data_IF_016862103026
#
_entry.id   IF_016862103026
#
_cell.length_a   1.000
_cell.length_b   1.000
_cell.length_c   1.000
_cell.angle_alpha   90.00
_cell.angle_beta   90.00
_cell.angle_gamma   90.00
#
_symmetry.space_group_name_H-M   'P 1'
#
loop_
_entity.id
_entity.type
_entity.pdbx_description
1 polymer ?
#
# COMPACT_ATOMS: atom_id res chain seq x y z
N UNK A 1 42.00 -30.94 45.60
CA UNK A 1 40.80 -31.69 45.82
C UNK A 1 40.28 -29.47 45.27
N UNK A 2 39.80 -29.39 43.99
CA UNK A 2 39.47 -27.71 43.15
C UNK A 2 37.94 -28.29 43.62
N UNK A 3 37.49 -27.28 44.20
CA UNK A 3 35.70 -26.91 44.12
C UNK A 3 35.59 -26.47 42.92
N UNK A 4 34.92 -26.74 41.70
CA UNK A 4 34.46 -26.08 41.11
C UNK A 4 33.32 -24.94 41.55
N UNK A 5 32.56 -23.71 40.92
CA UNK A 5 31.84 -22.97 41.54
C UNK A 5 30.40 -23.51 40.93
N UNK A 6 29.16 -24.04 41.44
CA UNK A 6 28.29 -24.51 41.07
C UNK A 6 27.38 -22.89 40.84
N UNK A 7 27.55 -22.01 41.35
CA UNK A 7 27.31 -20.80 41.37
C UNK A 7 27.09 -19.95 39.65
N UNK A 8 28.15 -19.93 39.13
CA UNK A 8 28.16 -20.28 37.66
C UNK A 8 27.36 -20.38 36.77
N UNK A 9 26.98 -21.73 36.69
CA UNK A 9 25.82 -22.47 35.53
C UNK A 9 24.42 -21.48 35.84
N UNK A 10 24.01 -21.39 37.12
CA UNK A 10 22.69 -20.68 37.04
C UNK A 10 22.40 -19.40 36.64
N UNK A 11 23.04 -18.59 35.91
CA UNK A 11 23.40 -17.10 35.81
C UNK A 11 23.37 -17.35 34.21
N UNK A 12 24.42 -18.10 33.58
CA UNK A 12 24.53 -18.48 32.33
C UNK A 12 23.00 -18.77 31.40
N UNK A 13 22.29 -19.91 32.66
CA UNK A 13 20.52 -20.37 32.03
C UNK A 13 20.24 -19.17 31.91
N UNK A 14 19.73 -18.44 33.10
CA UNK A 14 19.21 -16.90 32.87
C UNK A 14 18.99 -16.28 31.95
N UNK A 15 20.07 -15.81 32.01
CA UNK A 15 21.07 -15.48 30.44
C UNK A 15 20.48 -15.26 29.36
N UNK A 16 20.99 -17.07 28.92
CA UNK A 16 20.31 -17.26 27.59
C UNK A 16 19.01 -17.54 27.52
N UNK A 17 18.19 -18.13 28.47
CA UNK A 17 16.49 -17.28 28.59
C UNK A 17 15.99 -16.13 28.20
N UNK A 18 16.49 -15.16 29.02
CA UNK A 18 16.22 -13.66 28.80
C UNK A 18 16.55 -13.11 26.98
N UNK A 19 17.68 -13.71 26.40
CA UNK A 19 18.45 -13.67 25.23
C UNK A 19 17.52 -14.29 24.45
N UNK A 20 17.05 -15.30 24.28
CA UNK A 20 16.34 -16.52 23.73
C UNK A 20 14.47 -14.97 23.69
N UNK A 21 14.08 -14.98 24.59
CA UNK A 21 12.84 -14.28 24.81
C UNK A 21 13.05 -12.96 24.31
N UNK A 22 13.57 -11.92 24.26
CA UNK A 22 14.19 -10.60 23.30
C UNK A 22 14.08 -11.29 21.78
N UNK A 23 15.00 -12.07 21.49
CA UNK A 23 15.02 -12.64 19.88
C UNK A 23 14.02 -13.08 19.18
N UNK A 24 13.35 -13.02 20.11
CA UNK A 24 12.22 -13.90 19.50
C UNK A 24 11.23 -12.87 19.61
N UNK A 25 10.93 -11.88 20.54
CA UNK A 25 9.94 -10.52 20.89
C UNK A 25 10.69 -9.81 19.55
N UNK A 26 11.81 -9.30 19.19
CA UNK A 26 12.55 -8.63 17.95
C UNK A 26 12.06 -9.19 16.86
N UNK A 27 12.19 -10.58 17.01
CA UNK A 27 11.28 -10.83 15.57
C UNK A 27 10.30 -11.28 14.96
N UNK A 28 9.62 -11.28 16.01
CA UNK A 28 8.12 -10.67 15.37
C UNK A 28 7.90 -9.33 15.90
N UNK A 29 8.03 -8.48 15.79
CA UNK A 29 7.84 -6.62 15.87
C UNK A 29 8.30 -6.50 14.54
N UNK A 30 9.71 -7.19 14.63
CA UNK A 30 9.97 -6.96 12.69
C UNK A 30 9.05 -7.35 11.91
N UNK A 31 8.54 -8.65 12.03
CA UNK A 31 7.60 -8.92 11.36
C UNK A 31 6.22 -8.42 11.14
N UNK A 32 5.48 -8.55 12.19
CA UNK A 32 4.38 -7.63 12.52
C UNK A 32 4.51 -5.95 11.37
N UNK A 33 6.09 -5.47 12.07
CA UNK A 33 6.28 -3.78 10.94
C UNK A 33 6.18 -4.06 9.29
N UNK A 34 6.84 -5.07 9.51
CA UNK A 34 6.98 -5.51 7.68
C UNK A 34 5.56 -5.84 7.20
N UNK A 35 4.47 -6.33 8.17
CA UNK A 35 3.02 -6.65 7.83
C UNK A 35 2.24 -5.59 7.44
N UNK A 36 2.03 -4.53 8.84
CA UNK A 36 1.51 -3.61 8.88
C UNK A 36 1.98 -2.28 7.80
N UNK A 37 3.37 -2.17 7.77
CA UNK A 37 4.08 -0.97 6.55
C UNK A 37 3.12 -0.64 5.58
N UNK A 38 2.58 -1.40 4.49
CA UNK A 38 2.14 -1.17 3.31
C UNK A 38 0.23 -0.41 4.06
N UNK A 39 -0.23 -0.73 5.15
CA UNK A 39 -1.36 -0.25 5.68
C UNK A 39 -0.99 1.16 6.17
N UNK A 40 -0.29 1.42 7.21
CA UNK A 40 0.31 2.60 7.87
C UNK A 40 0.94 3.51 6.83
N UNK A 41 1.24 3.22 5.63
CA UNK A 41 1.88 3.93 4.53
C UNK A 41 1.11 4.58 3.62
N UNK A 42 0.09 3.87 3.51
CA UNK A 42 -1.02 4.25 2.47
C UNK A 42 -2.07 5.48 3.27
N UNK A 43 -2.47 4.97 4.46
CA UNK A 43 -2.82 5.57 5.33
C UNK A 43 -2.44 7.38 5.01
N UNK A 44 -0.90 7.28 5.91
CA UNK A 44 -0.49 8.32 5.51
C UNK A 44 -0.60 9.26 4.29
N UNK A 45 -0.15 8.64 3.14
CA UNK A 45 -0.32 8.68 2.07
C UNK A 45 -1.82 9.06 1.69
N UNK A 46 -2.70 8.57 1.62
CA UNK A 46 -3.93 9.07 2.04
C UNK A 46 -4.39 10.51 2.62
N UNK A 47 -3.85 11.01 3.75
CA UNK A 47 -4.01 12.06 4.50
C UNK A 47 -3.15 12.92 3.95
N UNK A 48 -2.16 12.59 3.14
CA UNK A 48 -1.18 14.29 2.53
C UNK A 48 -1.67 13.85 1.30
N UNK A 49 -2.68 13.56 0.70
CA UNK A 49 -3.61 13.55 -0.67
C UNK A 49 -4.39 14.29 -0.29
N UNK A 50 -5.16 14.62 1.50
CA UNK A 50 -6.10 15.16 1.54
C UNK A 50 -6.54 16.58 1.44
N UNK A 51 -4.98 16.88 2.40
CA UNK A 51 -4.46 17.93 2.70
C UNK A 51 -4.00 18.40 1.53
N UNK A 52 -2.85 18.27 0.72
CA UNK A 52 -2.75 18.80 -0.78
C UNK A 52 -4.01 19.51 -1.84
N UNK A 53 -5.04 18.60 -1.64
CA UNK A 53 -6.53 18.93 -2.24
C UNK A 53 -7.25 20.20 -1.46
N UNK A 54 -7.46 19.98 -0.18
CA UNK A 54 -7.61 21.14 0.71
C UNK A 54 -6.80 22.67 0.57
N UNK A 55 -5.08 22.32 0.05
CA UNK A 55 -4.73 23.45 0.58
C UNK A 55 -5.46 23.71 -1.27
N UNK A 56 -4.81 23.29 -2.08
CA UNK A 56 -5.47 23.51 -3.63
C UNK A 56 -7.14 24.28 -3.82
N UNK A 57 -7.48 23.69 -2.97
CA UNK A 57 -9.14 24.01 -3.00
C UNK A 57 -8.96 25.54 -2.60
N UNK A 58 -8.45 25.31 -1.57
CA UNK A 58 -8.35 27.18 -0.66
C UNK A 58 -7.17 27.90 -1.44
N UNK A 59 -6.71 27.89 -2.05
CA UNK A 59 -5.79 28.31 -2.97
C UNK A 59 -7.01 29.10 -4.25
N UNK A 60 -7.38 28.29 -4.87
CA UNK A 60 -8.76 28.44 -6.17
C UNK A 60 -9.52 29.56 -5.75
N UNK A 61 -10.02 28.99 -4.17
CA UNK A 61 -11.20 29.98 -3.72
C UNK A 61 -10.76 31.35 -3.93
N UNK A 62 -9.43 31.65 -3.57
CA UNK A 62 -8.75 33.00 -3.08
C UNK A 62 -8.37 33.57 -4.37
N UNK A 63 -8.34 32.98 -5.32
CA UNK A 63 -7.65 33.72 -6.86
C UNK A 63 -8.79 34.27 -7.79
N UNK A 64 -8.50 35.09 -8.22
CA UNK A 64 -9.38 36.65 -8.84
C UNK A 64 -9.98 35.50 -10.16
N UNK A 65 -11.29 35.97 -10.66
CA UNK A 65 -11.99 34.77 -11.77
C UNK A 65 -10.90 35.48 -13.01
N UNK A 66 -10.33 36.24 -13.57
CA UNK A 66 -9.68 37.22 -14.76
C UNK A 66 -8.11 36.04 -14.44
N UNK A 67 -7.66 35.82 -13.71
CA UNK A 67 -6.91 34.62 -13.25
C UNK A 67 -7.31 33.29 -13.53
N UNK A 68 -8.26 32.83 -13.74
CA UNK A 68 -8.85 31.47 -13.34
C UNK A 68 -8.90 31.07 -14.95
N UNK A 69 -9.99 32.50 -16.08
CA UNK A 69 -9.92 32.25 -17.32
C UNK A 69 -8.88 32.19 -18.46
N UNK A 70 -7.83 33.37 -17.59
CA UNK A 70 -6.55 33.36 -18.18
C UNK A 70 -5.48 31.78 -18.30
N UNK A 71 -5.58 31.36 -16.72
CA UNK A 71 -4.79 30.40 -17.31
C UNK A 71 -5.88 29.25 -18.12
N UNK A 72 -7.00 28.88 -18.20
CA UNK A 72 -7.83 28.03 -18.93
C UNK A 72 -7.82 28.47 -20.76
N UNK A 73 -7.53 29.61 -21.20
CA UNK A 73 -7.07 30.01 -22.44
C UNK A 73 -5.74 30.02 -22.45
N UNK A 74 -4.85 29.93 -22.06
CA UNK A 74 -3.98 29.48 -21.87
C UNK A 74 -3.17 27.67 -22.45
N UNK A 75 -4.17 27.26 -21.49
CA UNK A 75 -3.91 25.69 -21.67
C UNK A 75 -4.84 25.20 -23.00
N UNK A 76 -5.91 25.67 -23.02
CA UNK A 76 -6.61 25.76 -24.54
C UNK A 76 -5.80 26.15 -25.74
N UNK A 77 -5.28 27.10 -25.69
CA UNK A 77 -4.16 27.44 -26.18
C UNK A 77 -2.62 26.43 -26.87
N UNK A 78 -2.34 25.58 -25.84
CA UNK A 78 -1.62 24.82 -25.60
C UNK A 78 -2.06 23.52 -26.54
N UNK A 79 -3.36 23.11 -25.71
CA UNK A 79 -4.03 21.83 -26.75
C UNK A 79 -4.13 22.08 -28.20
N UNK A 80 -4.61 23.45 -28.84
CA UNK A 80 -4.41 23.80 -29.80
C UNK A 80 -3.02 23.24 -30.66
N UNK A 81 -1.98 23.66 -30.60
CA UNK A 81 -0.88 23.05 -31.10
C UNK A 81 -0.40 21.53 -31.05
N UNK A 82 -1.30 21.09 -30.43
CA UNK A 82 -1.14 19.37 -29.76
C UNK A 82 -1.55 18.64 -31.36
N UNK A 83 -2.59 19.20 -32.00
CA UNK A 83 -3.33 18.62 -32.68
C UNK A 83 -2.54 18.01 -33.98
N UNK A 84 -1.94 19.45 -34.56
CA UNK A 84 -1.19 18.67 -35.73
C UNK A 84 0.40 18.65 -35.38
N UNK A 85 0.75 18.23 -34.07
CA UNK A 85 2.14 17.76 -33.74
C UNK A 85 1.90 16.50 -33.89
N UNK A 86 2.69 15.86 -34.72
CA UNK A 86 3.13 14.25 -35.13
C UNK A 86 3.99 13.95 -33.49
N UNK A 87 4.92 14.92 -33.34
CA UNK A 87 5.88 15.10 -31.97
C UNK A 87 5.64 15.18 -30.84
N UNK A 88 4.27 15.31 -30.72
CA UNK A 88 4.09 15.80 -29.53
C UNK A 88 4.35 15.33 -28.23
N UNK A 89 5.02 14.20 -28.18
CA UNK A 89 5.50 13.07 -26.81
C UNK A 89 6.79 13.55 -27.01
N UNK A 90 7.58 14.18 -27.66
CA UNK A 90 9.19 14.39 -27.30
C UNK A 90 8.60 16.35 -27.69
N UNK A 91 8.92 16.98 -26.64
CA UNK A 91 8.93 18.28 -26.53
C UNK A 91 10.09 18.88 -26.73
N UNK A 92 9.80 20.07 -27.18
CA UNK A 92 11.87 20.68 -27.36
C UNK A 92 11.68 21.13 -25.15
N UNK A 93 13.03 21.67 -24.97
CA UNK A 93 13.21 22.17 -23.77
C UNK A 93 12.08 23.61 -23.79
N UNK A 94 11.94 24.25 -24.77
CA UNK A 94 10.81 25.68 -24.17
C UNK A 94 9.60 25.25 -24.52
N UNK A 95 9.17 24.16 -25.39
CA UNK A 95 7.78 23.76 -25.04
C UNK A 95 7.60 23.08 -23.46
N UNK A 96 8.59 22.15 -23.16
CA UNK A 96 8.67 21.48 -22.06
C UNK A 96 8.49 22.63 -21.23
N UNK A 97 9.35 23.44 -21.04
CA UNK A 97 9.38 24.63 -19.63
C UNK A 97 7.51 25.67 -19.78
N UNK A 98 6.80 25.61 -21.07
CA UNK A 98 5.80 26.64 -21.20
C UNK A 98 4.50 25.46 -20.58
N UNK A 99 4.62 24.34 -21.45
CA UNK A 99 3.63 22.79 -20.29
C UNK A 99 3.72 23.05 -19.12
N UNK A 100 5.09 22.96 -18.26
CA UNK A 100 4.98 23.15 -16.67
C UNK A 100 4.61 24.60 -16.38
N UNK A 101 4.22 25.72 -16.58
CA UNK A 101 4.14 26.99 -16.35
C UNK A 101 2.35 26.98 -16.56
N UNK A 102 1.81 26.25 -16.98
CA UNK A 102 0.35 26.50 -17.55
C UNK A 102 -0.04 25.17 -16.23
N UNK A 103 -1.23 26.14 -16.17
CA UNK A 103 -2.42 25.17 -14.73
C UNK A 103 -1.44 25.00 -13.22
N UNK A 104 -0.03 25.66 -13.25
CA UNK A 104 0.24 25.74 -11.85
C UNK A 104 0.42 26.77 -11.10
N UNK A 105 -0.45 26.74 -9.84
CA UNK A 105 -0.25 27.99 -9.23
C UNK A 105 0.47 28.42 -8.62
N UNK A 106 0.97 27.43 -7.43
CA UNK A 106 1.73 27.65 -6.90
C UNK A 106 3.39 27.39 -7.07
N UNK A 107 4.05 26.76 -8.26
CA UNK A 107 4.97 26.24 -8.18
C UNK A 107 5.27 24.72 -7.43
N UNK A 108 4.31 23.61 -7.27
CA UNK A 108 4.33 22.80 -6.93
C UNK A 108 3.40 21.27 -8.31
N UNK A 109 3.64 22.15 -9.35
CA UNK A 109 3.38 21.29 -10.55
C UNK A 109 1.85 20.60 -10.13
N UNK A 110 0.90 21.26 -9.21
CA UNK A 110 0.02 20.59 -8.85
C UNK A 110 -1.23 21.28 -10.13
N UNK A 111 -1.75 20.53 -11.13
CA UNK A 111 -3.10 21.12 -11.54
C UNK A 111 -4.51 20.78 -10.73
N UNK A 112 -4.77 20.32 -10.43
CA UNK A 112 -6.33 19.82 -9.83
C UNK A 112 -6.15 18.16 -9.58
N UNK A 113 -7.14 17.78 -8.72
CA UNK A 113 -7.33 16.17 -8.40
C UNK A 113 -8.38 15.54 -9.46
N UNK A 114 -8.06 14.11 -9.08
CA UNK A 114 -9.22 13.13 -9.53
C UNK A 114 -9.90 12.71 -8.25
N UNK A 115 -11.49 12.37 -8.61
CA UNK A 115 -12.02 11.47 -7.94
C UNK A 115 -12.91 10.70 -8.97
N UNK A 116 -12.45 9.45 -8.57
CA UNK A 116 -12.78 7.92 -9.23
C UNK A 116 -13.90 7.48 -7.92
N UNK A 117 -15.63 7.59 -8.06
CA UNK A 117 -16.03 6.85 -6.75
C UNK A 117 -15.88 5.63 -6.65
N UNK A 118 -16.35 4.89 -7.92
CA UNK A 118 -16.61 3.58 -7.73
C UNK A 118 -15.48 2.76 -6.84
N UNK A 119 -14.26 3.14 -6.96
CA UNK A 119 -12.70 2.79 -6.67
C UNK A 119 -12.81 3.92 -5.16
N UNK A 120 -13.04 4.83 -4.52
CA UNK A 120 -13.27 5.66 -3.69
C UNK A 120 -11.53 6.02 -3.63
N UNK A 121 -10.92 6.88 -5.28
CA UNK A 121 -9.88 7.48 -4.98
C UNK A 121 -10.14 8.84 -5.20
N UNK A 122 -9.22 9.67 -4.54
CA UNK A 122 -9.08 11.09 -4.73
C UNK A 122 -7.47 11.29 -4.76
N UNK A 123 -7.29 11.51 -5.71
CA UNK A 123 -5.78 12.15 -5.88
C UNK A 123 -5.04 13.33 -6.35
N UNK A 124 -4.55 14.10 -5.95
CA UNK A 124 -4.08 15.00 -6.70
C UNK A 124 -3.12 14.73 -7.62
N UNK A 125 -3.92 15.73 -9.44
CA UNK A 125 -3.12 15.66 -10.44
C UNK A 125 -1.89 16.39 -10.71
N UNK A 126 -0.89 15.91 -11.30
CA UNK A 126 0.17 16.77 -10.96
C UNK A 126 1.17 16.55 -13.13
N UNK A 127 2.16 17.78 -12.75
CA UNK A 127 2.97 17.96 -14.20
C UNK A 127 3.23 16.66 -14.28
N UNK A 128 3.73 16.48 -15.22
CA UNK A 128 5.02 15.55 -15.94
C UNK A 128 4.29 13.43 -15.16
N UNK A 129 5.00 12.47 -15.69
CA UNK A 129 5.29 11.19 -15.16
C UNK A 129 6.10 10.71 -14.68
N UNK A 130 6.93 11.82 -13.69
CA UNK A 130 8.30 11.67 -13.21
C UNK A 130 8.55 10.51 -12.00
N UNK A 131 8.79 10.32 -11.70
CA UNK A 131 9.25 9.08 -10.75
C UNK A 131 9.04 9.90 -9.19
N UNK A 132 9.17 10.64 -9.33
CA UNK A 132 9.06 11.75 -8.19
C UNK A 132 7.30 11.98 -7.79
N UNK A 133 6.89 12.42 -8.62
CA UNK A 133 5.33 13.03 -8.93
C UNK A 133 4.82 11.39 -8.87
N UNK A 134 5.26 10.57 -9.93
CA UNK A 134 4.18 8.99 -9.48
C UNK A 134 4.36 8.15 -8.12
N UNK A 135 5.27 8.71 -7.37
CA UNK A 135 5.56 8.26 -6.04
C UNK A 135 4.66 8.90 -5.02
N UNK A 136 3.84 10.15 -4.90
CA UNK A 136 2.99 11.10 -4.93
C UNK A 136 1.70 11.21 -4.64
N UNK A 137 1.43 11.33 -6.37
CA UNK A 137 0.12 11.21 -7.17
C UNK A 137 0.11 10.85 -8.40
N UNK A 138 -0.55 11.45 -9.09
CA UNK A 138 -1.30 11.02 -10.24
C UNK A 138 -0.59 12.42 -11.27
N UNK A 139 0.42 11.58 -12.49
CA UNK A 139 1.03 12.51 -13.38
C UNK A 139 0.40 12.78 -14.64
N UNK A 140 0.06 13.99 -15.05
CA UNK A 140 0.06 14.16 -16.89
C UNK A 140 0.79 13.54 -17.81
N UNK A 141 0.68 12.90 -18.63
CA UNK A 141 1.91 13.08 -19.79
C UNK A 141 1.90 14.24 -20.35
N UNK A 142 3.34 14.35 -20.55
CA UNK A 142 3.50 15.34 -22.05
C UNK A 142 3.42 14.99 -23.23
N UNK A 143 2.91 16.00 -23.81
CA UNK A 143 2.69 15.95 -25.12
C UNK A 143 1.19 15.24 -25.50
N UNK A 144 0.73 14.86 -24.17
CA UNK A 144 -1.41 14.50 -24.38
C UNK A 144 -1.97 16.41 -23.78
N UNK A 145 -3.52 16.05 -24.20
CA UNK A 145 -3.95 17.27 -24.03
C UNK A 145 -4.27 18.02 -22.55
N UNK A 146 -3.69 19.30 -21.86
CA UNK A 146 -4.25 19.48 -20.93
C UNK A 146 -5.67 19.60 -20.39
N UNK A 147 -5.43 19.14 -19.08
CA UNK A 147 -7.11 18.64 -18.52
C UNK A 147 -8.46 19.83 -18.53
N UNK A 148 -8.47 20.90 -19.79
CA UNK A 148 -9.11 21.98 -19.38
C UNK A 148 -10.32 21.17 -20.16
N UNK A 149 -10.74 19.89 -20.82
CA UNK A 149 -11.63 19.78 -21.77
C UNK A 149 -11.40 20.12 -23.33
N UNK A 150 -12.67 20.36 -23.92
CA UNK A 150 -13.03 20.99 -25.51
C UNK A 150 -12.76 19.29 -26.43
N UNK A 151 -13.32 19.80 -27.50
CA UNK A 151 -13.81 19.46 -28.45
C UNK A 151 -11.69 18.76 -29.50
N UNK A 152 -11.58 18.09 -29.78
CA UNK A 152 -10.29 17.28 -30.14
C UNK A 152 -8.90 17.34 -29.19
N UNK A 153 -9.27 17.24 -27.95
CA UNK A 153 -9.10 17.21 -26.78
C UNK A 153 -8.44 15.40 -26.35
N UNK A 154 -7.63 14.21 -25.90
CA UNK A 154 -7.46 13.92 -24.97
C UNK A 154 -5.86 13.94 -24.35
N UNK A 155 -6.55 13.71 -22.89
CA UNK A 155 -5.92 14.13 -21.71
C UNK A 155 -5.23 12.63 -21.36
N UNK A 156 -4.02 12.64 -20.43
CA UNK A 156 -3.65 11.45 -20.45
C UNK A 156 -2.43 11.33 -18.61
N UNK A 157 -3.61 10.78 -18.22
CA UNK A 157 -3.09 10.33 -16.83
C UNK A 157 -2.78 9.20 -15.54
N UNK A 158 -1.10 9.60 -15.78
CA UNK A 158 -0.33 7.87 -15.34
C UNK A 158 -0.21 7.96 -13.69
N UNK A 159 -0.80 6.99 -13.10
CA UNK A 159 -0.31 6.92 -11.84
C UNK A 159 -0.05 5.33 -11.42
N UNK A 160 0.63 4.75 -10.61
CA UNK A 160 1.49 3.73 -10.16
C UNK A 160 0.38 2.52 -9.60
N UNK A 161 0.25 1.21 -9.86
CA UNK A 161 0.03 0.36 -9.28
C UNK A 161 0.72 -0.53 -8.24
N UNK A 162 0.34 -0.71 -7.21
CA UNK A 162 0.67 -1.97 -6.52
C UNK A 162 1.91 -1.30 -5.78
N UNK A 163 2.06 -0.33 -5.54
CA UNK A 163 3.23 0.57 -4.58
C UNK A 163 2.85 0.12 -3.33
N UNK A 164 3.43 -0.27 -2.26
CA UNK A 164 3.43 -0.85 -1.02
C UNK A 164 3.21 0.54 0.04
N UNK A 165 3.64 1.54 -0.43
CA UNK A 165 3.18 2.87 0.00
C UNK A 165 2.51 3.82 0.03
N UNK A 166 1.32 3.34 -1.22
CA UNK A 166 0.11 4.21 -1.80
C UNK A 166 -0.31 3.28 -2.54
N UNK A 167 -1.76 3.37 -2.71
CA UNK A 167 -2.63 2.45 -3.46
C UNK A 167 -2.84 2.87 -4.84
N UNK A 168 -2.87 4.89 -4.42
CA UNK A 168 -2.82 5.40 -6.46
C UNK A 168 -3.91 4.48 -7.12
N UNK A 169 -3.40 4.13 -8.60
CA UNK A 169 -4.47 3.52 -9.32
C UNK A 169 -4.61 1.79 -9.25
N UNK A 170 -3.88 1.26 -8.02
CA UNK A 170 -4.01 0.05 -7.77
C UNK A 170 -5.82 -0.59 -8.09
N UNK A 171 -6.67 0.01 -7.82
CA UNK A 171 -8.01 -0.55 -8.09
C UNK A 171 -8.23 0.14 -9.78
N UNK A 172 -7.73 0.21 -10.04
CA UNK A 172 -7.96 1.27 -11.41
C UNK A 172 -8.61 -0.20 -12.42
N UNK A 173 -8.29 -1.46 -12.75
CA UNK A 173 -8.54 -2.59 -12.96
C UNK A 173 -10.53 -3.03 -12.39
N UNK A 174 -10.74 -2.66 -11.79
CA UNK A 174 -11.93 -2.92 -11.37
C UNK A 174 -13.04 -1.55 -12.14
N UNK A 175 -12.61 -0.62 -12.62
CA UNK A 175 -13.84 0.32 -13.77
C UNK A 175 -14.41 -0.84 -14.13
N UNK A 176 -15.62 -0.25 -14.96
CA UNK A 176 -16.05 -0.87 -15.97
C UNK A 176 -16.37 -0.08 -16.87
N UNK A 177 -17.39 -0.41 -18.18
CA UNK A 177 -17.76 0.51 -19.51
C UNK A 177 -19.10 1.12 -18.49
N UNK A 178 -19.78 2.37 -18.41
CA UNK A 178 -20.63 3.57 -17.81
C UNK A 178 -20.19 3.96 -16.33
N UNK A 179 -18.79 3.74 -15.70
CA UNK A 179 -18.57 4.03 -14.54
C UNK A 179 -17.75 5.56 -15.20
N UNK A 180 -17.96 6.10 -14.08
CA UNK A 180 -17.41 7.64 -14.30
C UNK A 180 -16.14 8.09 -13.56
N UNK A 181 -15.41 9.21 -13.75
CA UNK A 181 -14.43 9.21 -12.87
C UNK A 181 -14.72 11.20 -13.14
N UNK A 182 -14.02 12.02 -12.28
CA UNK A 182 -14.00 14.02 -12.36
C UNK A 182 -12.90 14.36 -12.63
N UNK A 183 -12.84 14.92 -13.25
CA UNK A 183 -11.28 15.95 -12.86
C UNK A 183 -11.90 17.11 -12.14
N UNK A 184 -11.40 17.79 -11.09
CA UNK A 184 -11.58 18.82 -10.62
C UNK A 184 -10.23 20.13 -11.19
N UNK A 185 -10.18 20.82 -11.76
CA UNK A 185 -9.35 21.58 -12.67
C UNK A 185 -9.65 23.60 -12.19
N UNK A 186 -8.85 23.83 -11.20
CA UNK A 186 -9.18 25.18 -10.68
C UNK A 186 -10.81 25.14 -9.85
N UNK A 187 -11.81 26.10 -10.19
CA UNK A 187 -13.10 25.53 -10.01
C UNK A 187 -14.30 24.96 -10.85
N UNK A 188 -13.23 24.05 -11.99
CA UNK A 188 -14.33 23.41 -12.96
C UNK A 188 -14.31 22.19 -12.82
N UNK A 189 -15.33 21.60 -12.90
CA UNK A 189 -15.37 19.99 -13.22
C UNK A 189 -15.60 19.58 -14.61
N UNK A 190 -15.05 18.47 -14.52
CA UNK A 190 -15.21 17.41 -15.97
C UNK A 190 -15.04 16.15 -15.93
N UNK A 191 -16.64 15.76 -16.16
CA UNK A 191 -17.06 14.33 -15.57
C UNK A 191 -16.99 13.74 -16.98
N UNK A 192 -16.12 12.71 -16.99
CA UNK A 192 -16.15 11.51 -18.08
C UNK A 192 -16.63 9.82 -17.68
N UNK A 193 -17.37 9.74 -18.34
CA UNK A 193 -17.88 8.24 -18.82
C UNK A 193 -16.80 7.16 -19.37
N UNK A 194 -16.66 6.27 -18.99
CA UNK A 194 -15.71 5.06 -19.10
C UNK A 194 -16.06 4.68 -20.33
N UNK A 195 -16.00 4.38 -21.38
CA UNK A 195 -16.01 3.87 -22.69
C UNK A 195 -15.12 2.56 -23.64
N UNK A 196 -13.85 2.44 -23.27
CA UNK A 196 -13.01 1.69 -23.48
C UNK A 196 -11.93 1.93 -22.29
N UNK A 197 -12.20 0.45 -22.29
CA UNK A 197 -10.53 -0.22 -21.40
C UNK A 197 -9.68 -1.40 -22.45
N UNK A 198 -8.51 -0.97 -22.14
CA UNK A 198 -7.50 -1.57 -23.26
C UNK A 198 -6.07 -1.87 -22.34
N UNK A 199 -6.00 -3.02 -22.72
CA UNK A 199 -4.68 -3.43 -22.19
C UNK A 199 -3.49 -3.56 -23.24
N UNK A 200 -2.45 -2.89 -23.47
CA UNK A 200 -1.42 -2.71 -24.50
C UNK A 200 -0.40 -2.80 -24.05
N UNK A 201 0.87 -3.01 -25.29
CA UNK A 201 2.29 -2.66 -24.70
C UNK A 201 2.55 -1.46 -24.48
N UNK A 202 3.83 -1.25 -23.84
CA UNK A 202 4.29 -0.12 -22.79
C UNK A 202 4.45 0.86 -23.80
N UNK A 203 4.79 0.49 -25.01
CA UNK A 203 5.20 1.44 -26.26
C UNK A 203 4.22 2.21 -26.99
N UNK A 204 3.01 1.14 -26.91
CA UNK A 204 1.85 1.52 -28.03
C UNK A 204 1.09 3.04 -27.30
N UNK A 205 1.01 3.91 -27.68
CA UNK A 205 0.20 5.13 -27.90
C UNK A 205 -0.88 4.84 -29.32
N UNK A 206 -1.08 4.31 -29.94
CA UNK A 206 -1.76 4.42 -30.84
C UNK A 206 -3.53 4.65 -30.24
N UNK A 207 -3.59 4.02 -29.00
CA UNK A 207 -4.95 4.93 -28.47
C UNK A 207 -4.67 5.99 -27.64
N UNK A 208 -3.90 6.75 -27.47
CA UNK A 208 -3.67 7.98 -27.01
C UNK A 208 -3.82 8.99 -28.03
N UNK A 209 -4.24 9.26 -29.23
CA UNK A 209 -4.00 10.06 -30.34
C UNK A 209 -5.20 10.82 -29.94
N UNK A 210 -5.58 12.30 -30.50
CA UNK A 210 -6.22 13.30 -30.48
C UNK A 210 -7.43 12.84 -31.68
N UNK A 211 -8.93 12.43 -30.90
CA UNK A 211 -9.55 12.82 -32.35
C UNK A 211 -10.89 13.76 -32.06
N UNK A 212 -10.65 13.91 -33.77
CA UNK A 212 -11.28 15.30 -34.20
C UNK A 212 -12.58 15.17 -33.49
N UNK A 213 -13.31 16.38 -32.61
CA UNK A 213 -14.82 16.31 -32.08
C UNK A 213 -14.41 16.03 -31.13
N UNK A 214 -14.18 14.92 -30.40
CA UNK A 214 -13.55 14.50 -29.46
C UNK A 214 -13.45 15.12 -28.24
N UNK A 215 -14.10 14.80 -27.16
CA UNK A 215 -13.40 15.18 -25.62
C UNK A 215 -12.73 14.16 -24.74
N UNK A 216 -11.87 13.21 -24.75
CA UNK A 216 -11.46 11.95 -24.06
C UNK A 216 -10.64 12.54 -22.87
N UNK A 217 -10.11 11.44 -22.16
CA UNK A 217 -9.09 10.99 -20.95
C UNK A 217 -9.12 10.09 -20.57
N UNK A 218 -7.80 9.59 -20.34
CA UNK A 218 -7.42 8.36 -20.24
C UNK A 218 -6.53 8.00 -19.04
N UNK A 219 -6.70 7.51 -18.59
CA UNK A 219 -6.18 6.74 -17.00
C UNK A 219 -5.48 5.58 -17.27
N UNK A 220 -4.07 5.66 -17.00
CA UNK A 220 -3.13 4.90 -17.32
C UNK A 220 -2.05 4.13 -16.43
N UNK A 221 -2.19 3.01 -16.19
CA UNK A 221 -1.94 2.27 -15.23
C UNK A 221 -1.13 1.31 -14.97
N UNK A 222 0.12 0.36 -15.07
CA UNK A 222 0.67 -0.76 -15.18
C UNK A 222 -0.25 -1.64 -14.87
N UNK A 223 -0.08 -3.00 -15.57
CA UNK A 223 -0.80 -4.04 -15.64
C UNK A 223 0.39 -5.62 -16.00
N UNK A 224 -0.13 -6.85 -15.40
CA UNK A 224 -0.44 -7.68 -14.79
C UNK A 224 0.06 -7.07 -13.35
N UNK A 225 -0.73 -6.88 -11.88
CA UNK A 225 -0.56 -6.21 -10.60
C UNK A 225 0.34 -7.26 -10.18
N UNK A 226 2.39 -6.26 -9.40
CA UNK A 226 3.20 -6.62 -9.32
C UNK A 226 3.92 -7.15 -10.75
N UNK A 227 3.48 -7.64 -11.85
CA UNK A 227 4.15 -8.01 -12.84
C UNK A 227 5.16 -6.66 -13.70
N UNK A 228 3.71 -5.80 -14.12
CA UNK A 228 4.25 -4.90 -14.85
C UNK A 228 4.38 -4.96 -16.22
N UNK A 229 4.49 -5.62 -17.02
CA UNK A 229 4.75 -5.63 -18.57
C UNK A 229 4.04 -5.21 -19.25
N UNK A 230 2.82 -4.78 -19.40
CA UNK A 230 2.03 -3.78 -19.64
C UNK A 230 1.31 -3.02 -19.21
N UNK A 231 0.41 -2.06 -19.85
CA UNK A 231 0.04 -1.23 -19.89
C UNK A 231 -1.85 -1.25 -19.62
N UNK A 232 -2.66 -0.83 -19.09
CA UNK A 232 -4.03 -0.83 -18.77
C UNK A 232 -4.45 0.86 -19.11
N UNK A 233 -5.38 0.64 -20.19
CA UNK A 233 -5.80 2.25 -20.39
C UNK A 233 -7.01 1.95 -20.13
N UNK A 234 -7.74 3.08 -18.96
CA UNK A 234 -8.84 3.09 -18.84
C UNK A 234 -9.64 4.54 -19.82
N UNK A 235 -10.52 4.51 -20.74
CA UNK A 235 -10.30 5.81 -21.68
C UNK A 235 -12.02 6.18 -21.49
N UNK A 236 -12.22 7.15 -20.95
CA UNK A 236 -13.77 7.88 -20.61
C UNK A 236 -13.66 9.18 -21.92
N UNK A 237 -15.21 9.34 -22.07
CA UNK A 237 -15.36 10.39 -23.01
C UNK A 237 -16.09 11.38 -22.13
N UNK A 238 -16.37 13.00 -22.66
CA UNK A 238 -16.40 13.55 -21.75
C UNK A 238 -18.64 13.44 -21.80
N UNK A 239 -18.95 13.61 -20.74
CA UNK A 239 -20.22 13.68 -20.16
C UNK A 239 -20.60 14.99 -19.66
N UNK A 240 -21.73 15.55 -19.72
CA UNK A 240 -22.55 16.54 -19.06
C UNK A 240 -22.34 16.37 -17.34
N UNK A 241 -22.13 17.13 -16.71
CA UNK A 241 -21.50 17.40 -15.27
C UNK A 241 -23.01 16.94 -14.63
N UNK A 242 -23.29 15.67 -13.66
CA UNK A 242 -24.49 15.50 -12.90
C UNK A 242 -24.75 16.38 -12.05
N UNK A 243 -26.05 16.39 -11.20
CA UNK A 243 -26.18 17.18 -10.16
C UNK A 243 -25.47 16.28 -8.60
N UNK A 244 -24.98 16.99 -8.40
CA UNK A 244 -23.62 16.80 -6.93
C UNK A 244 -22.55 16.65 -7.27
N UNK A 245 -22.22 16.97 -9.11
CA UNK A 245 -20.74 16.33 -9.49
C UNK A 245 -19.66 18.01 -8.88
N UNK A 246 -20.45 18.52 -8.80
CA UNK A 246 -19.89 19.99 -8.44
C UNK A 246 -19.98 19.96 -6.85
N UNK A 247 -20.78 19.04 -6.13
CA UNK A 247 -20.65 19.62 -4.67
C UNK A 247 -19.14 19.39 -4.08
N UNK A 248 -18.71 19.86 -3.02
CA UNK A 248 -17.68 19.61 -2.53
C UNK A 248 -18.11 18.90 -1.54
N UNK A 249 -17.00 17.70 -1.81
CA UNK A 249 -17.32 16.35 -0.68
C UNK A 249 -16.35 16.51 0.17
N UNK A 250 -16.90 17.79 1.25
CA UNK A 250 -16.63 17.83 2.60
C UNK A 250 -15.98 16.52 3.49
N UNK A 251 -14.78 16.52 3.41
CA UNK A 251 -14.63 14.63 4.28
C UNK A 251 -14.58 14.32 5.61
N UNK A 252 -16.01 14.67 5.95
CA UNK A 252 -16.28 14.51 7.08
C UNK A 252 -16.90 12.86 7.70
N UNK A 253 -17.16 11.91 6.60
CA UNK A 253 -17.31 10.63 6.87
C UNK A 253 -16.00 10.30 7.49
N UNK A 254 -16.16 9.93 9.04
CA UNK A 254 -15.05 9.73 9.55
C UNK A 254 -15.60 8.33 9.16
N UNK A 255 -14.39 7.34 8.28
CA UNK A 255 -14.51 6.09 8.02
C UNK A 255 -13.39 5.71 8.73
N UNK A 256 -13.79 4.90 9.80
CA UNK A 256 -12.95 3.81 10.37
C UNK A 256 -11.61 3.38 10.32
N UNK A 257 -10.40 3.69 10.29
CA UNK A 257 -9.16 3.78 9.90
C UNK A 257 -8.73 2.45 10.23
N UNK A 258 -8.58 1.19 9.06
CA UNK A 258 -8.26 -0.26 9.38
C UNK A 258 -6.76 -0.31 10.08
N UNK A 259 -6.31 0.82 9.92
CA UNK A 259 -5.28 0.95 10.40
C UNK A 259 -5.09 1.02 12.70
N UNK A 260 -6.59 1.69 12.69
CA UNK A 260 -6.55 1.48 14.39
C UNK A 260 -7.38 0.68 14.55
N UNK A 261 -7.73 0.07 13.40
CA UNK A 261 -8.58 -1.70 14.47
C UNK A 261 -7.13 -2.04 14.34
N UNK A 262 -6.08 -2.21 13.54
CA UNK A 262 -5.54 -3.49 12.97
C UNK A 262 -3.97 -2.98 14.56
N UNK A 263 -4.02 -1.96 14.39
CA UNK A 263 -2.95 -1.49 16.24
C UNK A 263 -4.14 -1.61 17.35
N UNK A 264 -5.39 -1.60 17.24
CA UNK A 264 -6.48 -1.88 18.25
C UNK A 264 -6.27 -3.40 18.59
N UNK A 265 -6.01 -4.54 17.68
CA UNK A 265 -6.22 -5.42 17.65
C UNK A 265 -4.69 -6.33 18.11
N UNK A 266 -3.69 -5.63 17.03
CA UNK A 266 -2.17 -6.25 17.36
C UNK A 266 -2.07 -5.89 18.49
N UNK A 267 -1.80 -4.71 19.10
CA UNK A 267 -1.42 -4.13 20.87
C UNK A 267 -1.79 -5.00 21.92
N UNK A 268 -3.65 -5.46 21.78
CA UNK A 268 -3.44 -6.39 22.54
C UNK A 268 -2.93 -7.64 22.60
N UNK A 269 -3.32 -8.47 21.48
CA UNK A 269 -2.48 -9.42 21.19
C UNK A 269 -1.09 -9.96 21.32
N UNK A 270 -0.25 -8.72 21.24
CA UNK A 270 1.38 -8.59 21.63
C UNK A 270 1.63 -8.80 22.93
N UNK A 271 0.46 -8.11 23.93
CA UNK A 271 0.47 -7.72 25.63
C UNK A 271 0.19 -9.61 25.71
N UNK A 272 -0.84 -9.98 25.29
CA UNK A 272 -1.34 -11.05 25.88
C UNK A 272 0.09 -12.42 25.70
N UNK A 273 0.61 -12.22 24.45
CA UNK A 273 1.33 -13.10 23.77
C UNK A 273 2.91 -12.95 24.72
N UNK A 274 3.12 -11.58 25.25
CA UNK A 274 3.98 -11.26 26.36
C UNK A 274 3.98 -11.84 27.61
N UNK A 275 2.89 -11.64 27.78
CA UNK A 275 2.48 -11.76 29.48
C UNK A 275 2.45 -14.06 29.31
N UNK A 276 1.87 -14.32 28.11
CA UNK A 276 1.79 -15.83 27.86
C UNK A 276 3.28 -16.42 28.15
N UNK A 277 4.03 -16.21 27.98
CA UNK A 277 5.76 -16.33 27.62
C UNK A 277 6.27 -15.81 29.09
N UNK A 278 5.79 -14.93 29.86
CA UNK A 278 6.43 -14.47 31.44
C UNK A 278 5.83 -15.64 31.84
N UNK A 279 4.83 -15.66 32.12
CA UNK A 279 4.31 -16.95 32.93
C UNK A 279 4.41 -17.80 32.50
N UNK A 280 4.39 -18.90 31.29
CA UNK A 280 5.68 -20.02 30.95
C UNK A 280 6.87 -20.16 31.59
N UNK A 281 7.35 -18.86 31.72
CA UNK A 281 8.65 -19.56 32.05
C UNK A 281 8.86 -18.95 33.88
N UNK A 282 7.98 -18.55 34.39
CA UNK A 282 7.32 -18.49 35.74
C UNK A 282 7.02 -19.67 36.73
N UNK A 283 6.16 -20.75 35.24
CA UNK A 283 5.50 -21.76 35.77
C UNK A 283 6.56 -22.81 35.95
N UNK A 284 6.66 -23.43 37.40
CA UNK A 284 7.98 -24.45 37.78
C UNK A 284 7.59 -25.91 36.90
N UNK A 285 8.62 -26.18 35.82
CA UNK A 285 8.82 -27.07 35.09
C UNK A 285 8.17 -28.42 36.20
N UNK A 286 6.89 -28.56 36.14
CA UNK A 286 6.66 -30.32 36.70
C UNK A 286 7.65 -31.17 36.29
N UNK A 287 9.06 -31.51 37.44
CA UNK A 287 9.47 -32.57 36.64
C UNK A 287 9.11 -33.86 36.38
N UNK A 288 9.30 -34.01 35.48
CA UNK A 288 8.86 -35.93 34.99
C UNK A 288 9.86 -36.86 35.86
N UNK A 289 10.04 -36.75 37.48
CA UNK A 289 10.53 -37.54 37.93
C UNK A 289 9.99 -39.07 38.40
N UNK A 290 8.57 -39.27 37.89
CA UNK A 290 7.56 -40.42 38.13
C UNK A 290 8.31 -41.68 37.52
N UNK A 291 8.73 -41.26 35.31
CA UNK A 291 8.60 -42.50 35.05
C UNK A 291 9.92 -43.39 35.53
N UNK A 292 10.66 -42.85 35.76
CA UNK A 292 12.26 -43.31 36.05
C UNK A 292 12.48 -44.40 37.66
N UNK A 293 11.62 -43.89 38.62
CA UNK A 293 11.37 -44.58 39.56
C UNK A 293 10.61 -45.85 39.21
N UNK A 294 9.85 -45.91 38.91
CA UNK A 294 8.93 -47.33 38.28
C UNK A 294 9.61 -47.71 37.76
N UNK A 295 10.73 -48.12 36.83
CA UNK A 295 11.61 -48.75 36.19
C UNK A 295 12.79 -49.27 37.09
N UNK A 296 13.72 -48.33 37.91
CA UNK A 296 14.34 -48.76 38.69
C UNK A 296 13.80 -49.80 39.44
N UNK A 297 12.30 -49.76 40.98
CA UNK A 297 11.56 -50.31 41.02
C UNK A 297 11.27 -51.63 40.73
N UNK A 298 10.81 -51.67 39.73
CA UNK A 298 10.80 -53.42 39.06
C UNK A 298 12.12 -53.72 38.63
N UNK A 299 13.25 -53.07 37.89
CA UNK A 299 14.16 -53.72 37.53
C UNK A 299 14.79 -54.48 39.16
N UNK A 300 14.95 -53.51 39.83
CA UNK A 300 15.15 -54.28 41.58
C UNK A 300 14.34 -55.38 42.25
N UNK A 301 13.09 -55.23 41.99
CA UNK A 301 12.05 -56.55 41.99
C UNK A 301 12.45 -57.57 41.29
N UNK A 302 13.10 -57.21 40.26
CA UNK A 302 13.07 -58.58 39.35
C UNK A 302 14.69 -59.62 39.34
N UNK A 303 15.36 -58.61 39.70
CA UNK A 303 16.61 -58.96 40.15
C UNK A 303 16.43 -59.48 41.68
N UNK A 304 15.95 -59.40 42.77
CA UNK A 304 15.67 -60.06 44.09
C UNK A 304 15.20 -61.42 43.75
N UNK A 305 14.20 -61.45 42.72
CA UNK A 305 13.30 -62.50 42.52
C UNK A 305 14.19 -63.21 41.63
N UNK A 306 14.93 -63.33 40.65
CA UNK A 306 15.91 -64.29 40.45
C UNK A 306 16.73 -64.58 41.31
N UNK A 307 17.13 -63.88 41.97
CA UNK A 307 18.56 -64.24 42.90
C UNK A 307 18.19 -64.85 44.24
N UNK A 308 16.60 -65.04 44.85
CA UNK A 308 16.01 -66.18 45.39
C UNK A 308 15.62 -67.31 44.40
N UNK A 309 15.76 -67.26 43.52
CA UNK A 309 15.24 -68.62 42.52
C UNK A 309 16.49 -69.27 42.30
N UNK A 310 17.39 -68.68 42.64
CA UNK A 310 19.12 -69.38 42.18
C UNK A 310 19.49 -70.40 43.63
N UNK A 311 19.41 -69.17 44.96
CA UNK A 311 19.61 -69.86 45.67
C UNK A 311 18.89 -71.19 46.35
N UNK A 312 17.14 -70.84 46.19
CA UNK A 312 16.54 -71.98 46.23
C UNK A 312 16.91 -73.28 45.77
N UNK A 313 17.60 -73.27 44.56
CA UNK A 313 18.05 -74.48 43.89
C UNK A 313 19.13 -74.94 43.96
N UNK A 314 19.83 -73.93 44.43
CA UNK A 314 21.67 -74.61 45.35
C UNK A 314 20.94 -75.37 46.67
N UNK A 315 20.09 -75.05 47.30
CA UNK A 315 19.71 -75.73 48.59
C UNK A 315 19.23 -77.14 48.26
N UNK A 316 18.16 -77.67 47.09
CA UNK A 316 18.27 -78.43 46.25
C UNK A 316 18.80 -79.92 46.14
N UNK A 317 19.79 -79.46 45.34
CA UNK A 317 20.68 -80.32 44.65
C UNK A 317 21.72 -80.93 45.58
N UNK A 318 21.68 -80.08 47.15
CA UNK A 318 22.45 -81.08 48.27
C UNK A 318 21.86 -82.25 49.12
N UNK A 319 20.84 -82.70 48.66
CA UNK A 319 19.89 -83.99 49.56
C UNK A 319 20.01 -84.89 48.12
N UNK A 320 20.68 -85.40 47.18
CA UNK A 320 21.01 -86.90 47.45
C UNK A 320 22.58 -87.69 47.56
#
# INVERSE_FOLDING_TARGET
MVLFPVQQQGEDCKMRKHVSTITTVLVFLTGLSLLLYPTVSNYWNSKHQTQAVAEYSDRIEKMDEQEKKLAFEQAEKYNETLISNPGRFTPTEEQDEWYKSLLDIDGTGMMGYITIPEIDCKLALYHTVDASVLQVGVGHMEGSSLPVGGSGTHCVFSGHRGLPSAKLFTDLDRLQKGDIFLLHIYDQVFTYEVDQIHIVEPIDYGLLNIEEGEDLCTLLTCTPYGINTERLLVRGHRIANRSGDNSRITSDAAKVSTVLVAVGIGIPLLIISFIAVDVSDRLPKRKKKSKNRSKNRRRKATIQTRAKRIRTKQTSGRRR
#
